data_IF_856617957615
#
_entry.id   IF_856617957615
#
_cell.length_a   1.000
_cell.length_b   1.000
_cell.length_c   1.000
_cell.angle_alpha   90.00
_cell.angle_beta   90.00
_cell.angle_gamma   90.00
#
_symmetry.space_group_name_H-M   'P 1'
#
loop_
_entity.id
_entity.type
_entity.pdbx_description
1 polymer ?
#
# COMPACT_ATOMS: atom_id res chain seq x y z
N UNK A 1 0.25 -14.86 0.28
CA UNK A 1 0.19 -14.48 -1.07
C UNK A 1 -0.97 -13.72 -1.10
N UNK A 2 -2.09 -13.45 -0.76
CA UNK A 2 -3.47 -12.38 -1.34
C UNK A 2 -2.36 -10.93 -1.01
N UNK A 3 -2.19 -10.86 0.53
CA UNK A 3 -1.88 -9.68 1.07
C UNK A 3 -0.31 -9.02 0.63
N UNK A 4 0.54 -10.00 0.26
CA UNK A 4 1.75 -9.76 -0.38
C UNK A 4 1.52 -9.05 -1.63
N UNK A 5 0.67 -9.67 -2.26
CA UNK A 5 0.18 -9.13 -3.62
C UNK A 5 -0.14 -7.65 -3.61
N UNK A 6 -0.98 -7.33 -2.64
CA UNK A 6 -1.81 -6.34 -2.25
C UNK A 6 -0.93 -5.24 -2.02
N UNK A 7 -0.08 -5.60 -1.16
CA UNK A 7 1.11 -4.64 -1.10
C UNK A 7 2.03 -3.95 -1.87
N UNK A 8 2.51 -4.67 -3.01
CA UNK A 8 3.09 -4.71 -4.08
C UNK A 8 2.35 -3.54 -4.81
N UNK A 9 1.08 -3.94 -5.20
CA UNK A 9 0.15 -3.30 -6.10
C UNK A 9 -0.26 -1.59 -5.17
N UNK A 10 -0.44 -1.93 -3.94
CA UNK A 10 -1.18 -1.03 -3.34
C UNK A 10 -0.06 0.57 -3.44
N UNK A 11 0.70 -0.25 -2.19
CA UNK A 11 2.04 0.52 -1.70
C UNK A 11 2.97 1.01 -2.66
N UNK A 12 3.68 -0.50 -3.67
CA UNK A 12 4.66 -0.32 -4.05
C UNK A 12 4.10 0.73 -5.41
N UNK A 13 3.83 0.05 -5.96
CA UNK A 13 3.17 0.17 -7.74
C UNK A 13 2.24 1.37 -7.50
N UNK A 14 1.17 1.74 -6.82
CA UNK A 14 0.40 2.87 -6.38
C UNK A 14 0.61 3.69 -5.48
N UNK A 15 1.59 3.86 -4.52
CA UNK A 15 2.74 5.15 -4.20
C UNK A 15 0.89 4.98 -2.56
N UNK A 16 0.04 4.17 -2.51
CA UNK A 16 -0.93 4.14 -1.87
C UNK A 16 -0.89 3.47 -0.53
N UNK A 17 -1.89 3.11 0.97
CA UNK A 17 -1.16 2.99 1.81
C UNK A 17 -2.22 1.30 1.95
N UNK A 18 -1.76 0.32 2.88
CA UNK A 18 -3.15 -0.75 2.94
C UNK A 18 -2.61 -0.71 4.47
N UNK A 19 -3.42 -0.33 5.47
CA UNK A 19 -3.93 -0.77 6.78
C UNK A 19 -4.67 -1.86 7.11
N UNK A 20 -4.15 -2.68 8.30
CA UNK A 20 -5.54 -3.74 8.60
C UNK A 20 -5.53 -3.55 10.58
N UNK A 21 -6.69 -3.01 10.96
CA UNK A 21 -7.11 -3.25 12.10
C UNK A 21 -7.99 -4.44 12.46
N UNK A 22 -6.93 -5.12 13.43
CA UNK A 22 -7.44 -6.22 13.94
C UNK A 22 -7.77 -6.63 15.44
N UNK A 23 -8.79 -7.36 15.78
CA UNK A 23 -9.30 -7.55 16.98
C UNK A 23 -9.53 -9.01 17.43
N UNK A 24 -8.69 -9.85 18.08
CA UNK A 24 -9.11 -11.16 18.67
C UNK A 24 -10.83 -11.19 18.73
N UNK A 25 -11.29 -12.57 18.45
CA UNK A 25 -12.94 -12.39 17.98
C UNK A 25 -13.68 -11.59 17.12
N UNK A 26 -13.36 -10.47 16.98
CA UNK A 26 -14.02 -9.47 16.28
C UNK A 26 -13.68 -9.62 14.79
N UNK A 27 -12.44 -10.11 14.18
CA UNK A 27 -11.94 -10.28 12.80
C UNK A 27 -11.12 -9.19 12.29
N UNK A 28 -10.91 -8.84 11.27
CA UNK A 28 -10.18 -7.95 10.71
C UNK A 28 -10.54 -7.20 9.71
N UNK A 29 -10.26 -5.40 10.05
CA UNK A 29 -10.51 -4.54 8.62
C UNK A 29 -9.41 -3.89 7.64
N UNK A 30 -9.63 -3.82 6.90
CA UNK A 30 -8.43 -3.63 5.73
C UNK A 30 -9.05 -2.12 5.07
N UNK A 31 -7.91 -1.42 5.23
CA UNK A 31 -8.09 0.31 4.42
C UNK A 31 -7.25 0.19 3.76
N UNK A 32 -7.43 0.61 1.94
CA UNK A 32 -6.69 0.64 0.90
C UNK A 32 -6.95 2.47 0.54
N UNK A 33 -6.20 2.74 0.67
CA UNK A 33 -6.33 4.24 0.38
C UNK A 33 -5.27 4.41 -1.53
N UNK A 34 -6.00 5.07 -2.13
CA UNK A 34 -5.27 5.27 -3.43
C UNK A 34 -4.74 6.69 -3.79
N UNK A 35 -4.04 6.99 -4.02
CA UNK A 35 -4.05 8.62 -4.75
C UNK A 35 -4.44 9.03 -5.75
N UNK A 36 -5.21 9.90 -5.66
CA UNK A 36 -6.39 10.10 -6.68
C UNK A 36 -5.13 10.49 -7.95
N UNK A 37 -3.92 11.22 -7.54
CA UNK A 37 -2.84 11.51 -7.99
C UNK A 37 -1.61 11.11 -7.84
N UNK A 38 -0.75 9.95 -8.58
CA UNK A 38 -0.04 9.27 -7.39
C UNK A 38 1.38 10.33 -8.96
N UNK A 39 2.43 10.49 -7.58
CA UNK A 39 3.42 10.69 -8.01
C UNK A 39 4.19 9.95 -8.83
N UNK A 40 4.14 10.53 -9.96
CA UNK A 40 5.64 9.61 -10.38
C UNK A 40 6.70 9.88 -9.56
N UNK A 41 7.45 8.32 -9.63
CA UNK A 41 8.37 8.24 -8.35
C UNK A 41 9.55 8.58 -9.64
N UNK A 42 10.52 9.62 -9.57
CA UNK A 42 11.19 9.65 -10.28
C UNK A 42 12.34 8.54 -10.03
N UNK A 43 12.84 7.39 -10.83
CA UNK A 43 13.94 6.51 -10.77
C UNK A 43 15.51 7.31 -10.60
N UNK A 44 15.01 8.95 -10.55
CA UNK A 44 16.61 9.26 -10.48
C UNK A 44 16.66 10.07 -9.25
N UNK A 45 17.05 9.16 -8.18
CA UNK A 45 17.54 10.08 -6.86
C UNK A 45 18.00 9.40 -5.79
N UNK A 46 18.84 8.07 -6.27
CA UNK A 46 19.69 7.13 -5.65
C UNK A 46 21.00 7.25 -6.56
N UNK A 47 21.43 8.68 -6.75
CA UNK A 47 23.30 8.71 -7.05
C UNK A 47 23.34 9.91 -6.02
N UNK A 48 23.82 9.63 -5.17
CA UNK A 48 24.50 10.20 -4.20
C UNK A 48 25.48 9.04 -3.55
#
# INVERSE_FOLDING_TARGET
>A
LGLSISYQIVVEKHGGKLLCYSQPGKGAEFIIQIPIRQKISQVVSQIK
#
